data_IF_469133472655
#
_entry.id   IF_469133472655
#
_cell.length_a   1.000
_cell.length_b   1.000
_cell.length_c   1.000
_cell.angle_alpha   90.00
_cell.angle_beta   90.00
_cell.angle_gamma   90.00
#
_symmetry.space_group_name_H-M   'P 1'
#
loop_
_entity.id
_entity.type
_entity.pdbx_description
1 polymer ?
#
# COMPACT_ATOMS: atom_id res chain seq x y z
N UNK A 1 -25.45 -7.85 6.51
CA UNK A 1 -25.66 -7.20 8.31
C UNK A 1 -24.16 -6.23 8.03
N UNK A 2 -24.28 -4.91 8.20
CA UNK A 2 -23.32 -4.44 8.52
C UNK A 2 -22.66 -4.72 9.79
N UNK A 3 -20.86 -4.95 10.12
CA UNK A 3 -20.47 -5.15 10.71
C UNK A 3 -20.14 -3.86 11.34
N UNK A 4 -19.63 -3.82 12.74
CA UNK A 4 -19.49 -2.48 13.34
C UNK A 4 -18.31 -1.87 13.05
N UNK A 5 -17.92 -0.50 13.00
CA UNK A 5 -17.19 0.48 12.39
C UNK A 5 -15.63 -0.43 13.50
N UNK A 6 -14.47 -0.48 12.75
CA UNK A 6 -13.47 -1.22 13.78
C UNK A 6 -13.55 -2.66 13.16
N UNK A 7 -14.23 -3.57 12.49
CA UNK A 7 -14.30 -4.71 11.98
C UNK A 7 -13.63 -5.22 11.18
N UNK A 8 -13.19 -4.30 10.31
CA UNK A 8 -13.15 -4.80 8.50
C UNK A 8 -11.04 -4.58 8.75
N UNK A 9 -10.31 -5.77 8.87
CA UNK A 9 -9.13 -5.62 9.10
C UNK A 9 -7.96 -4.95 7.66
N UNK A 10 -8.81 -4.90 6.78
CA UNK A 10 -7.80 -4.23 5.79
C UNK A 10 -7.97 -2.89 5.13
N UNK A 11 -9.52 -2.16 5.65
CA UNK A 11 -9.86 -0.98 5.60
C UNK A 11 -9.15 -0.37 6.72
N UNK A 12 -8.87 -0.68 7.81
CA UNK A 12 -8.14 -0.74 9.33
C UNK A 12 -6.77 -0.18 8.83
N UNK A 13 -6.01 -1.02 8.35
CA UNK A 13 -4.81 -1.06 7.82
C UNK A 13 -4.41 0.01 6.79
N UNK A 14 -5.04 -0.09 5.85
CA UNK A 14 -5.09 0.97 4.96
C UNK A 14 -4.68 2.28 5.40
N UNK A 15 -6.22 2.73 6.12
CA UNK A 15 -6.67 3.87 6.90
C UNK A 15 -5.54 4.22 8.04
N UNK A 16 -5.02 3.13 8.33
CA UNK A 16 -3.45 3.18 9.37
C UNK A 16 -2.41 3.95 8.86
N UNK A 17 -2.19 2.79 7.93
CA UNK A 17 -1.05 3.10 6.80
C UNK A 17 -1.33 4.55 6.47
N UNK A 18 -2.11 5.02 5.77
CA UNK A 18 -2.53 6.33 4.73
C UNK A 18 -2.50 7.92 5.88
N UNK A 19 -2.49 7.29 7.29
CA UNK A 19 -2.56 8.51 8.05
C UNK A 19 -1.45 9.17 8.44
N UNK A 20 0.08 8.68 8.18
CA UNK A 20 1.29 9.23 8.13
C UNK A 20 2.02 8.67 6.94
N UNK A 21 1.68 8.90 5.71
CA UNK A 21 2.51 8.40 4.89
C UNK A 21 3.96 8.39 4.84
N UNK A 22 4.64 10.06 5.37
CA UNK A 22 6.07 10.29 5.51
C UNK A 22 6.81 9.73 7.22
N UNK A 23 6.37 8.66 7.46
CA UNK A 23 7.01 7.81 8.47
C UNK A 23 7.44 6.86 7.88
N UNK A 24 6.20 6.11 7.12
CA UNK A 24 6.80 4.87 6.17
C UNK A 24 8.35 4.92 4.77
N UNK A 25 8.45 6.30 4.87
CA UNK A 25 9.71 6.12 4.05
C UNK A 25 10.81 6.56 4.41
N UNK A 26 11.23 5.91 5.64
CA UNK A 26 12.21 6.12 6.75
C UNK A 26 12.89 4.76 6.18
N UNK A 27 12.48 3.56 6.55
CA UNK A 27 13.30 2.29 5.82
C UNK A 27 13.23 1.94 4.71
N UNK A 28 13.97 0.90 4.30
CA UNK A 28 13.55 0.50 2.71
C UNK A 28 12.28 -0.51 2.81
N UNK A 29 11.92 -1.56 3.77
CA UNK A 29 11.26 -2.34 4.14
C UNK A 29 9.69 -1.55 4.86
N UNK A 30 9.75 -0.77 5.22
CA UNK A 30 8.57 -0.19 5.59
C UNK A 30 7.92 0.90 4.40
N UNK A 31 8.75 1.13 3.58
CA UNK A 31 8.89 2.36 1.99
C UNK A 31 8.11 0.97 0.92
N UNK A 32 8.21 -0.56 1.44
CA UNK A 32 8.42 -1.17 0.22
C UNK A 32 6.78 -1.69 1.25
N UNK A 33 6.63 -2.07 1.71
CA UNK A 33 5.26 -2.37 2.50
C UNK A 33 3.94 -1.28 1.93
N UNK A 34 4.15 -0.24 2.44
CA UNK A 34 3.70 1.03 2.14
C UNK A 34 3.67 1.46 0.48
N UNK A 35 4.06 0.90 0.04
CA UNK A 35 4.01 1.08 -1.75
C UNK A 35 3.03 -0.26 -1.79
N UNK A 36 3.22 -1.49 -1.41
CA UNK A 36 2.33 -2.51 -1.48
C UNK A 36 0.43 -2.33 -1.07
N UNK A 37 0.69 -1.66 0.09
CA UNK A 37 -0.80 -1.80 0.71
C UNK A 37 -1.36 -0.15 0.25
N UNK A 38 -0.78 0.69 0.14
CA UNK A 38 -1.53 2.14 -0.16
C UNK A 38 -0.65 2.79 -1.80
N UNK A 39 0.74 2.32 -1.71
CA UNK A 39 0.73 3.07 -3.21
C UNK A 39 1.73 4.10 -2.97
N UNK A 40 2.88 4.31 -3.83
CA UNK A 40 3.23 4.89 -4.00
C UNK A 40 3.44 6.35 -5.27
N UNK A 41 2.73 7.58 -5.27
CA UNK A 41 2.40 8.13 -6.42
C UNK A 41 3.80 9.08 -6.73
N UNK A 42 3.89 9.63 -8.12
CA UNK A 42 4.13 11.26 -8.59
C UNK A 42 5.83 11.10 -8.41
N UNK A 43 6.20 11.68 -7.76
CA UNK A 43 7.51 12.39 -7.34
C UNK A 43 8.23 11.55 -6.52
N UNK A 44 6.97 10.97 -4.96
CA UNK A 44 7.57 10.44 -4.34
C UNK A 44 8.37 8.90 -4.32
N UNK A 45 7.45 8.05 -5.64
CA UNK A 45 7.78 7.14 -6.08
C UNK A 45 9.24 6.81 -6.34
N UNK A 46 9.97 8.39 -7.20
CA UNK A 46 10.78 8.14 -7.84
C UNK A 46 12.11 8.82 -6.19
N UNK A 47 11.65 9.38 -5.60
CA UNK A 47 12.69 9.66 -4.85
C UNK A 47 13.06 8.44 -3.67
N UNK A 48 12.08 8.01 -3.49
CA UNK A 48 11.74 6.41 -2.69
C UNK A 48 12.69 4.92 -3.36
N UNK A 49 12.84 5.13 -4.90
CA UNK A 49 13.41 4.36 -5.74
C UNK A 49 14.86 4.84 -5.75
N UNK A 50 15.57 6.14 -5.70
CA UNK A 50 16.49 6.36 -5.61
C UNK A 50 17.09 6.31 -4.20
N UNK A 51 16.41 7.08 -3.45
CA UNK A 51 16.67 6.64 -1.83
C UNK A 51 17.16 5.48 -1.63
N UNK A 52 16.24 4.57 -2.13
CA UNK A 52 16.67 2.98 -1.46
C UNK A 52 17.43 2.06 -2.25
N UNK A 53 17.97 2.66 -3.91
CA UNK A 53 18.20 1.86 -4.93
C UNK A 53 17.41 0.86 -5.40
N UNK A 54 16.52 1.18 -5.77
CA UNK A 54 15.19 -0.01 -6.42
C UNK A 54 16.01 0.17 -7.47
N UNK A 55 15.66 -1.16 -8.45
CA UNK A 55 16.15 -0.88 -9.86
C UNK A 55 14.54 -1.16 -10.67
N UNK A 56 14.82 -0.48 -12.02
CA UNK A 56 13.11 -0.10 -12.90
C UNK A 56 11.93 -1.71 -12.42
N UNK A 57 13.07 -2.52 -12.69
CA UNK A 57 12.32 -3.87 -12.13
C UNK A 57 11.14 -4.24 -11.05
N UNK A 58 12.04 -3.95 -9.98
CA UNK A 58 12.16 -3.59 -8.27
C UNK A 58 10.61 -2.65 -8.69
N UNK A 59 10.54 -1.10 -8.88
CA UNK A 59 9.49 -0.81 -8.90
C UNK A 59 8.42 -1.00 -9.98
N UNK A 60 8.36 -1.79 -11.28
CA UNK A 60 7.61 -2.39 -11.36
C UNK A 60 7.13 -3.74 -11.20
N UNK A 61 7.73 -4.48 -10.08
CA UNK A 61 7.08 -5.66 -9.23
C UNK A 61 6.26 -4.77 -8.16
N UNK A 62 7.02 -3.61 -7.41
CA UNK A 62 6.03 -2.75 -6.58
C UNK A 62 4.26 -2.64 -7.05
N UNK A 63 4.71 -2.02 -8.16
CA UNK A 63 3.49 -1.26 -8.97
C UNK A 63 2.42 -2.72 -9.36
N UNK A 64 3.09 -3.72 -9.31
CA UNK A 64 2.48 -5.05 -9.64
C UNK A 64 1.77 -5.95 -8.25
N UNK A 65 2.17 -5.75 -7.53
CA UNK A 65 1.76 -6.07 -6.09
C UNK A 65 1.03 -5.50 -5.59
N UNK A 66 1.31 -3.62 -5.76
CA UNK A 66 -0.32 -2.92 -5.39
C UNK A 66 -1.63 -2.94 -6.28
N UNK A 67 -1.02 -3.66 -7.34
CA UNK A 67 -2.41 -3.60 -7.85
C UNK A 67 -3.48 -4.75 -7.48
N UNK A 68 -2.52 -5.98 -7.36
CA UNK A 68 -2.82 -7.43 -6.82
C UNK A 68 -3.59 -7.33 -5.73
N UNK A 69 -3.12 -6.69 -4.44
CA UNK A 69 -3.90 -6.17 -2.83
C UNK A 69 -4.53 -5.10 -3.37
N UNK A 70 -4.91 -4.60 -4.29
CA UNK A 70 -5.99 -3.64 -4.61
C UNK A 70 -7.07 -4.61 -4.94
N UNK A 71 -6.81 -5.36 -5.87
CA UNK A 71 -7.89 -6.06 -6.42
C UNK A 71 -8.31 -7.11 -5.24
N UNK A 72 -7.42 -7.62 -4.46
CA UNK A 72 -7.76 -8.54 -3.06
C UNK A 72 -8.74 -7.67 -2.40
N UNK A 73 -8.97 -6.56 -2.08
CA UNK A 73 -9.22 -5.67 -1.33
C UNK A 73 -10.34 -5.58 -1.96
N UNK A 74 -10.96 -5.15 -3.24
CA UNK A 74 -11.81 -5.22 -4.11
C UNK A 74 -12.58 -6.27 -3.93
N UNK A 75 -12.22 -7.82 -4.40
CA UNK A 75 -12.74 -8.67 -4.31
C UNK A 75 -13.68 -9.26 -2.76
N UNK A 76 -12.88 -8.52 -1.93
CA UNK A 76 -13.38 -8.65 -0.43
C UNK A 76 -14.59 -7.86 0.31
N UNK A 77 -14.09 -6.71 -0.42
CA UNK A 77 -15.71 -5.61 -0.47
C UNK A 77 -16.54 -6.47 -1.23
N UNK A 78 -16.92 -6.75 -2.53
CA UNK A 78 -17.48 -7.62 -2.86
C UNK A 78 -18.33 -8.93 -2.33
N UNK A 79 -17.43 -9.60 -1.80
CA UNK A 79 -18.06 -11.00 -0.90
C UNK A 79 -18.96 -10.22 0.43
N UNK A 80 -19.17 -8.84 0.29
CA UNK A 80 -19.85 -8.64 1.68
C UNK A 80 -21.03 -7.99 1.44
N UNK A 81 -21.17 -7.42 0.74
CA UNK A 81 -22.60 -7.21 -0.43
C UNK A 81 -23.40 -8.40 -0.69
#
# INVERSE_FOLDING_TARGET
MSKAPGTDPLGALHAAMSFSSMDWGASKDTAWIYGIAVGWDGPAMKDLAAKFGWSEQQVKKLRKLRRYFRAAELAEERRRT
#
